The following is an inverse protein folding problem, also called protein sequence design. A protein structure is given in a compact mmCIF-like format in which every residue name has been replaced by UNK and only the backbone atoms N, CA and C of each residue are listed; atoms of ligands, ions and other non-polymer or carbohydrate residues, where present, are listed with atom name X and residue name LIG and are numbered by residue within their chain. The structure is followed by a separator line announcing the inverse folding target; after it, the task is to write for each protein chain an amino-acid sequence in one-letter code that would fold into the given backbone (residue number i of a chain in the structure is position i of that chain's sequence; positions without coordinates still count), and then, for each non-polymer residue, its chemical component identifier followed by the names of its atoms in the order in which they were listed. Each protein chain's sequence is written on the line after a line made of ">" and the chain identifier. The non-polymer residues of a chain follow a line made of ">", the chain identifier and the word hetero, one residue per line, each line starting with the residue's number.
data_IF_200472665177
#
_entry.id   IF_200472665177
#
_cell.length_a   1.000
_cell.length_b   1.000
_cell.length_c   1.000
_cell.angle_alpha   90.00
_cell.angle_beta   90.00
_cell.angle_gamma   90.00
#
_symmetry.space_group_name_H-M   'P 1'
#
loop_
_entity.id
_entity.type
_entity.pdbx_description
1 polymer ?
#
# COMPACT_ATOMS: atom_id res chain seq x y z
N UNK A 1 -27.21 -29.86 13.36
CA UNK A 1 -26.80 -28.56 12.18
C UNK A 1 -25.22 -28.50 12.26
N UNK A 2 -24.74 -29.15 11.12
CA UNK A 2 -23.43 -28.87 10.73
C UNK A 2 -23.01 -27.69 10.07
N UNK A 3 -22.58 -26.37 10.80
CA UNK A 3 -22.11 -25.82 9.97
C UNK A 3 -21.05 -26.15 9.04
N UNK A 4 -21.09 -26.07 7.68
CA UNK A 4 -19.84 -25.95 6.97
C UNK A 4 -18.95 -24.49 6.69
N UNK A 5 -17.84 -24.68 7.97
CA UNK A 5 -16.86 -23.68 7.94
C UNK A 5 -16.51 -23.43 6.24
N UNK A 6 -16.77 -22.20 6.34
CA UNK A 6 -16.11 -21.77 4.86
C UNK A 6 -14.71 -21.30 5.07
N UNK A 7 -13.95 -22.33 4.22
CA UNK A 7 -12.83 -21.84 3.93
C UNK A 7 -12.14 -20.56 3.54
N UNK A 8 -11.38 -19.86 4.86
CA UNK A 8 -10.68 -18.61 4.53
C UNK A 8 -10.45 -18.49 2.37
N UNK A 9 -11.05 -17.78 1.81
CA UNK A 9 -10.23 -17.09 0.72
C UNK A 9 -9.09 -16.31 1.49
N UNK A 10 -7.78 -16.77 0.18
CA UNK A 10 -6.56 -16.15 0.51
C UNK A 10 -6.81 -14.79 0.23
N UNK A 11 -6.00 -13.74 0.89
CA UNK A 11 -6.49 -12.74 0.21
C UNK A 11 -4.96 -12.17 -1.11
N UNK A 12 -5.87 -11.31 -1.78
CA UNK A 12 -5.13 -10.82 -2.86
C UNK A 12 -4.65 -9.62 -2.78
N UNK A 13 -2.89 -10.24 -3.81
CA UNK A 13 -2.88 -8.38 -3.88
C UNK A 13 -2.01 -8.54 -4.96
N UNK A 14 -2.15 -6.84 -5.24
CA UNK A 14 -2.11 -6.33 -6.91
C UNK A 14 -1.49 -5.13 -7.24
N UNK A 15 -0.26 -5.32 -8.01
CA UNK A 15 0.95 -4.33 -7.88
C UNK A 15 0.04 -3.71 -9.31
N UNK A 16 0.58 -2.94 -8.60
CA UNK A 16 -0.08 -1.39 -9.78
C UNK A 16 1.11 -0.33 -9.97
N UNK A 17 1.16 -0.02 -11.49
CA UNK A 17 1.98 1.16 -11.85
C UNK A 17 1.12 2.41 -11.70
N UNK A 18 1.89 2.96 -10.80
CA UNK A 18 1.41 4.67 -10.69
C UNK A 18 1.24 5.42 -12.01
N UNK A 19 1.86 4.96 -12.90
CA UNK A 19 2.42 6.10 -14.62
C UNK A 19 3.40 7.07 -14.06
N UNK A 20 3.29 8.32 -15.38
CA UNK A 20 4.38 9.39 -14.93
C UNK A 20 3.30 10.02 -13.88
N UNK A 21 2.53 10.65 -13.69
CA UNK A 21 1.61 10.83 -12.85
C UNK A 21 0.45 11.82 -12.31
N UNK A 22 -0.24 11.79 -13.93
CA UNK A 22 -1.42 12.02 -14.14
C UNK A 22 -2.38 10.78 -14.43
N UNK A 23 -3.52 10.95 -13.35
CA UNK A 23 -4.20 10.04 -12.68
C UNK A 23 -5.05 9.91 -14.27
N UNK A 24 -5.49 10.56 -15.26
CA UNK A 24 -5.97 9.87 -16.60
C UNK A 24 -5.26 8.79 -17.35
N UNK A 25 -3.77 8.80 -17.06
CA UNK A 25 -3.04 7.51 -17.52
C UNK A 25 -3.06 6.28 -17.06
N UNK A 26 -3.65 6.37 -15.86
CA UNK A 26 -4.15 4.89 -15.02
C UNK A 26 -4.98 4.05 -16.12
N UNK A 27 -4.56 2.74 -16.40
CA UNK A 27 -5.44 1.78 -16.56
C UNK A 27 -6.83 1.92 -16.25
N UNK A 28 -7.51 1.77 -16.79
CA UNK A 28 -8.87 1.49 -15.60
C UNK A 28 -9.38 0.75 -14.58
N UNK A 29 -8.52 -0.55 -14.94
CA UNK A 29 -7.75 -1.89 -13.64
C UNK A 29 -7.41 -1.28 -12.62
N UNK A 30 -6.10 -0.12 -12.85
CA UNK A 30 -5.11 0.60 -11.92
C UNK A 30 -6.62 1.08 -11.23
N UNK A 31 -7.38 2.45 -11.96
CA UNK A 31 -7.96 3.40 -10.77
C UNK A 31 -9.13 2.62 -10.10
N UNK A 32 -9.47 1.54 -10.59
CA UNK A 32 -10.62 0.72 -10.05
C UNK A 32 -10.17 -0.33 -8.85
N UNK A 33 -8.84 -0.76 -8.95
CA UNK A 33 -8.22 -1.84 -7.72
C UNK A 33 -7.73 -0.30 -6.59
N UNK A 34 -7.29 0.94 -7.03
CA UNK A 34 -6.86 1.73 -5.94
C UNK A 34 -8.31 2.83 -5.10
N UNK A 35 -9.01 3.01 -6.45
CA UNK A 35 -10.29 3.52 -5.33
C UNK A 35 -11.06 2.62 -4.53
N UNK A 36 -10.60 1.46 -4.62
CA UNK A 36 -11.60 0.30 -3.86
C UNK A 36 -10.50 -0.20 -2.72
N UNK A 37 -9.13 -0.08 -2.94
CA UNK A 37 -8.03 -0.58 -1.92
C UNK A 37 -7.57 0.20 -0.53
N UNK A 38 -8.35 -1.02 0.84
CA UNK A 38 -8.71 -0.68 2.01
C UNK A 38 -6.99 -0.22 2.47
N UNK A 39 -6.33 -0.74 2.00
CA UNK A 39 -4.84 -0.70 2.33
C UNK A 39 -3.44 -0.70 1.38
N UNK A 40 -3.20 0.04 0.64
CA UNK A 40 -2.02 0.44 -0.02
C UNK A 40 -0.29 0.39 0.47
N UNK A 41 0.43 -0.01 -0.53
CA UNK A 41 1.97 0.56 -0.16
C UNK A 41 2.56 1.50 -1.20
N UNK A 42 3.18 2.45 -0.96
CA UNK A 42 3.52 3.31 -1.88
C UNK A 42 5.27 3.66 -1.75
N UNK A 43 5.11 3.94 -3.03
CA UNK A 43 6.84 4.32 -2.74
C UNK A 43 6.79 5.82 -2.85
N UNK A 44 8.26 6.97 -2.30
CA UNK A 44 7.41 7.77 -2.69
C UNK A 44 7.46 8.89 -3.50
N UNK A 45 8.08 8.27 -4.52
CA UNK A 45 7.98 8.49 -5.84
C UNK A 45 6.60 8.77 -6.58
N UNK A 46 5.43 8.09 -6.03
CA UNK A 46 4.14 7.83 -6.48
C UNK A 46 3.53 9.46 -6.48
N UNK A 47 3.06 9.89 -7.10
CA UNK A 47 2.54 11.55 -7.51
C UNK A 47 1.20 11.59 -6.64
N UNK A 48 1.38 13.13 -5.85
CA UNK A 48 0.17 12.94 -4.77
C UNK A 48 -1.68 12.92 -5.64
N UNK A 49 -1.49 13.31 -7.46
CA UNK A 49 -3.04 12.90 -7.72
C UNK A 49 -3.19 11.61 -7.88
N UNK A 50 -2.45 10.38 -7.85
CA UNK A 50 -2.45 9.26 -8.06
C UNK A 50 -2.59 8.69 -6.58
N UNK A 51 -2.11 9.53 -5.58
CA UNK A 51 -2.37 9.05 -4.03
C UNK A 51 -3.73 8.96 -3.82
N UNK A 52 -4.55 10.54 -4.04
CA UNK A 52 -5.95 10.97 -3.82
C UNK A 52 -6.84 10.04 -4.24
N UNK A 53 -6.61 9.25 -4.92
CA UNK A 53 -7.49 7.83 -5.48
C UNK A 53 -7.49 6.57 -4.82
N UNK A 54 -6.69 6.57 -3.78
CA UNK A 54 -6.29 5.11 -2.90
C UNK A 54 -7.81 5.52 -1.92
N UNK A 55 -8.46 4.82 -2.38
CA UNK A 55 -9.84 4.50 -0.80
C UNK A 55 -11.18 5.40 -1.56
N UNK A 56 -11.13 5.88 -2.21
CA UNK A 56 -12.08 7.11 -2.39
C UNK A 56 -13.51 6.27 -2.80
N UNK A 57 -13.66 5.03 -3.10
CA UNK A 57 -14.84 4.50 -3.05
C UNK A 57 -15.22 3.69 -2.03
N UNK A 58 -14.15 3.58 -0.89
CA UNK A 58 -14.48 2.98 0.10
C UNK A 58 -15.85 3.28 1.18
N UNK A 59 -16.81 2.31 1.74
CA UNK A 59 -17.39 2.71 2.82
C UNK A 59 -16.66 3.70 4.04
N UNK A 60 -17.37 5.25 4.59
CA UNK A 60 -16.78 5.95 5.88
C UNK A 60 -16.10 4.71 6.26
N UNK A 61 -14.91 4.62 7.22
CA UNK A 61 -14.21 4.05 8.19
C UNK A 61 -15.50 4.37 9.23
N UNK A 62 -15.46 2.70 9.47
CA UNK A 62 -16.20 2.59 10.35
C UNK A 62 -15.35 2.03 11.69
N UNK A 63 -15.39 2.74 12.86
CA UNK A 63 -14.08 2.00 13.72
C UNK A 63 -13.63 3.13 14.62
N UNK A 64 -12.72 3.15 15.37
CA UNK A 64 -12.43 4.35 16.42
C UNK A 64 -11.41 5.08 15.53
N UNK A 65 -11.01 5.97 15.97
CA UNK A 65 -9.78 7.28 15.47
C UNK A 65 -8.90 6.10 14.85
N UNK A 66 -8.09 6.42 13.26
CA UNK A 66 -7.09 5.85 12.99
C UNK A 66 -5.74 6.11 13.37
N UNK A 67 -5.13 4.98 14.09
CA UNK A 67 -4.12 4.95 15.01
C UNK A 67 -2.92 6.08 13.95
N UNK A 68 -2.09 6.63 15.16
CA UNK A 68 -1.24 7.90 14.65
C UNK A 68 -0.48 7.18 13.74
N UNK A 69 -0.24 7.93 12.73
CA UNK A 69 0.80 7.56 11.33
C UNK A 69 2.21 7.65 12.01
N UNK A 70 2.54 6.24 11.78
CA UNK A 70 4.05 5.53 11.92
C UNK A 70 4.89 6.30 11.08
N UNK A 71 5.12 7.74 12.03
CA UNK A 71 6.53 8.40 10.82
C UNK A 71 7.47 7.38 11.37
N UNK A 72 7.78 7.31 9.94
CA UNK A 72 9.13 6.08 9.67
C UNK A 72 10.33 6.63 10.21
N UNK A 73 10.53 5.72 11.10
CA UNK A 73 12.37 5.80 11.50
C UNK A 73 13.28 5.18 10.24
N UNK A 74 13.40 5.66 8.96
CA UNK A 74 13.65 4.75 8.50
C UNK A 74 15.19 5.23 8.17
N UNK A 75 15.73 5.88 9.13
CA UNK A 75 17.78 6.31 9.61
C UNK A 75 18.02 5.40 10.44
N UNK A 76 17.57 4.45 10.96
CA UNK A 76 18.45 3.92 11.75
C UNK A 76 19.20 2.41 11.12
N UNK A 77 18.71 2.02 10.12
CA UNK A 77 19.79 1.05 9.54
C UNK A 77 20.66 1.19 8.26
N UNK A 78 20.64 2.79 8.54
CA UNK A 78 21.78 2.95 7.44
C UNK A 78 23.00 3.32 8.02
N UNK A 79 22.93 3.39 9.39
CA UNK A 79 24.02 3.99 10.36
C UNK A 79 25.46 2.53 10.36
N UNK A 80 24.14 1.18 10.61
CA UNK A 80 24.97 0.12 11.04
C UNK A 80 25.53 -0.67 10.12
N UNK A 81 26.25 -0.27 9.34
CA UNK A 81 26.98 -1.51 8.23
C UNK A 81 28.51 -1.18 8.53
N UNK A 82 28.88 -1.70 9.45
CA UNK A 82 30.26 -2.41 9.73
C UNK A 82 30.56 -2.41 8.11
N UNK A 83 32.10 -2.07 7.94
CA UNK A 83 32.96 -2.39 6.94
C UNK A 83 33.42 -3.91 6.57
N UNK A 84 33.08 -4.17 5.68
CA UNK A 84 33.53 -5.62 5.23
C UNK A 84 34.63 -5.34 5.35
N UNK A 85 35.70 -6.34 6.25
CA UNK A 85 36.86 -6.95 6.04
C UNK A 85 37.32 -7.19 4.76
N UNK A 86 38.83 -6.93 4.27
CA UNK A 86 39.14 -7.46 3.23
C UNK A 86 39.22 -8.90 3.06
N UNK A 87 39.08 -9.64 2.11
CA UNK A 87 39.08 -11.68 2.25
C UNK A 87 40.25 -11.16 1.37
N UNK A 88 41.21 -12.14 2.14
CA UNK A 88 42.32 -12.55 1.90
C UNK A 88 42.65 -13.59 0.96
#
# INVERSE_FOLDING_TARGET
>A
MMTRGRKPTPGRITFVGSGPGDPGLLTTRAAAVLANAALVFTDPDVPEPVLALIGKDLPPVSGPAPAAAHAGRTSAWLRESPPRAPRR
#
